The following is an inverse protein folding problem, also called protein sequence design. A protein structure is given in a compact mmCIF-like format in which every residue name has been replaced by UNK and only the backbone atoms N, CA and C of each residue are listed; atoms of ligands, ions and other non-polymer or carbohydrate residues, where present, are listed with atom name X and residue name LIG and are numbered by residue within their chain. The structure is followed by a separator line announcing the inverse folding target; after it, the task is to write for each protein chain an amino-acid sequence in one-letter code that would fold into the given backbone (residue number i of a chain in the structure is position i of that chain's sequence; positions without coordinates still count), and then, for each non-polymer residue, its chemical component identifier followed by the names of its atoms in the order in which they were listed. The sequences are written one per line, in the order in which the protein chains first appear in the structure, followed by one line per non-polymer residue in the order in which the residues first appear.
data_IF_155694585092
#
_entry.id   IF_155694585092
#
_cell.length_a   1.000
_cell.length_b   1.000
_cell.length_c   1.000
_cell.angle_alpha   90.00
_cell.angle_beta   90.00
_cell.angle_gamma   90.00
#
_symmetry.space_group_name_H-M   'P 1'
#
loop_
_entity.id
_entity.type
_entity.pdbx_description
1 polymer ?
#
# COMPACT_ATOMS: atom_id res chain seq x y z
N UNK A 1 -38.25 28.59 -2.22
CA UNK A 1 -37.16 27.69 -2.07
C UNK A 1 -35.65 28.29 -1.45
N UNK A 2 -35.76 27.85 -0.20
CA UNK A 2 -34.30 28.18 0.68
C UNK A 2 -33.54 27.21 0.29
N UNK A 3 -32.46 27.96 -0.38
CA UNK A 3 -31.28 27.03 -0.72
C UNK A 3 -30.46 27.51 0.48
N UNK A 4 -30.56 27.21 1.92
CA UNK A 4 -29.49 26.84 2.66
C UNK A 4 -28.08 26.36 1.85
N UNK A 5 -27.37 26.80 1.57
CA UNK A 5 -25.84 27.04 1.77
C UNK A 5 -25.34 26.11 2.90
N UNK A 6 -25.07 24.94 2.79
CA UNK A 6 -24.21 23.79 3.92
C UNK A 6 -22.75 24.39 4.07
N UNK A 7 -22.80 25.36 4.75
CA UNK A 7 -21.28 26.06 5.34
C UNK A 7 -20.67 24.74 6.11
N UNK A 8 -19.79 23.89 4.96
CA UNK A 8 -18.80 23.45 5.53
C UNK A 8 -17.73 24.03 6.05
N UNK A 9 -18.46 24.91 7.13
CA UNK A 9 -17.17 25.43 8.26
C UNK A 9 -17.37 24.76 9.46
N UNK A 10 -16.42 23.79 9.32
CA UNK A 10 -15.63 23.35 10.73
C UNK A 10 -14.50 23.87 10.71
N UNK A 11 -13.92 24.65 11.09
CA UNK A 11 -12.83 25.31 11.40
C UNK A 11 -11.94 24.78 13.10
N UNK A 12 -10.73 24.26 12.82
CA UNK A 12 -10.19 23.91 13.36
C UNK A 12 -10.44 25.03 14.61
N UNK A 13 -10.98 24.04 16.02
CA UNK A 13 -11.25 24.30 17.31
C UNK A 13 -9.87 24.13 18.31
N UNK A 14 -9.49 25.47 18.75
CA UNK A 14 -8.14 25.30 19.64
C UNK A 14 -8.34 24.71 20.82
N UNK A 15 -9.59 24.48 21.47
CA UNK A 15 -10.16 24.02 22.72
C UNK A 15 -10.18 22.43 22.65
N UNK A 16 -9.93 21.74 21.25
CA UNK A 16 -10.54 20.48 21.25
C UNK A 16 -9.05 19.90 20.80
N UNK A 17 -9.06 18.89 21.36
CA UNK A 17 -7.91 18.03 20.54
C UNK A 17 -7.73 17.85 19.25
N UNK A 18 -6.92 17.31 18.74
CA UNK A 18 -7.06 17.30 17.07
C UNK A 18 -7.69 16.02 16.88
N UNK A 19 -8.17 15.03 17.29
CA UNK A 19 -8.67 14.01 17.12
C UNK A 19 -10.07 13.99 17.21
N UNK A 20 -10.30 14.87 18.30
CA UNK A 20 -11.97 15.76 17.93
C UNK A 20 -12.49 16.69 17.23
N UNK A 21 -11.50 17.39 17.00
CA UNK A 21 -11.57 18.50 15.63
C UNK A 21 -11.65 17.38 14.08
N UNK A 22 -10.78 16.26 13.73
CA UNK A 22 -11.35 15.22 13.28
C UNK A 22 -12.54 14.51 13.01
N UNK A 23 -12.86 13.94 13.85
CA UNK A 23 -14.50 13.40 14.76
C UNK A 23 -15.20 14.28 14.26
N UNK A 24 -15.22 15.02 14.48
CA UNK A 24 -16.13 16.72 14.37
C UNK A 24 -16.08 16.55 12.58
N UNK A 25 -15.25 16.91 11.71
CA UNK A 25 -15.38 17.39 10.43
C UNK A 25 -15.92 16.02 9.86
N UNK A 26 -15.43 14.74 9.66
CA UNK A 26 -15.72 13.60 9.60
C UNK A 26 -17.15 12.70 10.05
N UNK A 27 -18.01 13.73 10.67
CA UNK A 27 -19.46 13.70 10.95
C UNK A 27 -19.27 11.97 11.69
N UNK A 28 -18.44 11.41 11.65
CA UNK A 28 -18.08 10.17 12.49
C UNK A 28 -17.52 9.10 13.47
N UNK A 29 -17.15 8.21 14.40
CA UNK A 29 -16.21 8.38 14.96
C UNK A 29 -15.01 7.76 14.46
N UNK A 30 -13.84 8.41 14.63
CA UNK A 30 -12.74 7.59 14.47
C UNK A 30 -12.74 5.93 14.46
N UNK A 31 -12.27 5.17 13.82
CA UNK A 31 -12.17 4.19 13.93
C UNK A 31 -10.85 3.52 15.16
N UNK A 32 -11.07 2.91 16.48
CA UNK A 32 -10.51 2.50 17.28
C UNK A 32 -9.38 2.13 16.44
N UNK A 33 -8.34 2.09 17.37
CA UNK A 33 -6.74 1.47 16.71
C UNK A 33 -7.32 -0.54 16.44
N UNK A 34 -7.30 -0.53 15.88
CA UNK A 34 -8.01 -2.11 15.62
C UNK A 34 -6.44 -2.98 16.40
N UNK A 35 -6.46 -3.78 17.23
CA UNK A 35 -5.63 -4.54 17.66
C UNK A 35 -5.62 -5.85 16.72
N UNK A 36 -4.72 -5.44 15.74
CA UNK A 36 -3.92 -6.00 14.92
C UNK A 36 -2.79 -6.31 15.62
N UNK A 37 -2.37 -7.35 16.46
CA UNK A 37 -1.70 -8.41 17.37
C UNK A 37 0.10 -8.00 16.53
N UNK A 38 0.77 -6.82 17.52
CA UNK A 38 1.88 -6.59 17.56
C UNK A 38 2.81 -7.90 17.00
N UNK A 39 2.85 -8.16 15.41
CA UNK A 39 3.96 -9.13 14.86
C UNK A 39 4.72 -7.56 14.41
N UNK A 40 5.79 -7.22 15.37
CA UNK A 40 6.36 -6.08 15.17
C UNK A 40 7.40 -6.17 14.24
N UNK A 41 7.32 -7.84 13.87
CA UNK A 41 8.85 -8.95 12.67
C UNK A 41 8.06 -8.45 11.21
N UNK A 42 7.15 -8.51 11.05
CA UNK A 42 6.45 -8.24 9.52
C UNK A 42 6.47 -7.54 8.66
N UNK A 43 7.88 -7.48 7.88
CA UNK A 43 7.92 -6.24 6.90
C UNK A 43 6.76 -6.29 5.77
N UNK A 44 5.98 -4.63 5.95
CA UNK A 44 5.55 -4.33 5.68
C UNK A 44 5.56 -3.94 3.58
N UNK A 45 4.45 -4.31 2.85
CA UNK A 45 4.88 -3.85 1.74
C UNK A 45 5.31 -2.19 1.19
N UNK A 46 6.23 -1.76 1.01
CA UNK A 46 6.76 -0.69 0.10
C UNK A 46 5.45 0.12 -0.77
N UNK A 47 5.04 -0.58 -1.13
CA UNK A 47 3.85 0.38 -1.94
C UNK A 47 2.46 0.15 -1.53
N UNK A 48 1.92 -0.62 -1.20
CA UNK A 48 0.54 -0.74 -0.77
C UNK A 48 0.16 -0.38 1.20
N UNK A 49 1.31 -0.60 1.75
CA UNK A 49 1.57 -0.42 3.24
C UNK A 49 1.42 -1.95 4.13
N UNK A 50 0.05 -2.71 3.36
CA UNK A 50 -0.37 -4.14 3.71
C UNK A 50 0.60 -5.44 4.00
N UNK A 51 0.79 -5.52 5.12
CA UNK A 51 1.51 -6.62 5.46
C UNK A 51 1.46 -8.26 4.35
N UNK A 52 -0.17 -8.75 4.10
CA UNK A 52 -0.91 -9.12 3.19
C UNK A 52 -1.82 -8.77 2.35
N UNK A 53 -1.62 -9.20 0.99
CA UNK A 53 -2.30 -9.15 0.16
C UNK A 53 -3.76 -9.45 0.34
N UNK A 54 -4.81 -8.27 0.31
CA UNK A 54 -6.45 -9.13 0.40
C UNK A 54 -6.71 -10.53 0.08
N UNK A 55 -7.62 -11.09 0.60
CA UNK A 55 -8.20 -12.59 0.34
C UNK A 55 -9.36 -12.17 -0.89
N UNK A 56 -8.89 -12.27 -1.92
CA UNK A 56 -9.75 -12.17 -3.16
C UNK A 56 -9.74 -13.14 -4.06
N UNK A 57 -10.41 -14.04 -4.84
CA UNK A 57 -10.51 -14.89 -5.26
C UNK A 57 -10.00 -14.71 -6.95
N UNK A 58 -9.71 -13.46 -7.32
CA UNK A 58 -9.45 -13.18 -8.60
C UNK A 58 -7.43 -13.05 -8.73
N UNK A 59 -6.99 -12.84 -7.56
CA UNK A 59 -5.60 -12.55 -6.72
C UNK A 59 -5.64 -14.19 -7.09
N UNK A 60 -6.22 -15.18 -6.93
CA UNK A 60 -5.83 -16.79 -6.91
C UNK A 60 -4.32 -17.46 -6.23
N UNK A 61 -3.48 -17.48 -6.25
CA UNK A 61 -2.60 -18.09 -4.90
C UNK A 61 -1.79 -16.97 -4.61
N UNK A 62 -2.19 -16.15 -5.23
CA UNK A 62 -1.33 -14.23 -4.45
C UNK A 62 -2.31 -14.04 -3.52
N UNK A 63 -3.56 -14.61 -3.05
CA UNK A 63 -4.03 -14.50 -2.05
C UNK A 63 -3.55 -14.33 -0.76
N UNK A 64 -3.57 -13.29 0.02
CA UNK A 64 -3.42 -13.36 1.48
C UNK A 64 -1.80 -13.57 1.35
N UNK A 65 -1.08 -13.63 0.48
CA UNK A 65 0.53 -13.71 0.46
C UNK A 65 1.23 -12.58 1.00
N UNK A 66 1.54 -12.52 1.89
CA UNK A 66 3.15 -11.51 2.50
C UNK A 66 4.36 -11.31 1.55
N UNK A 67 4.85 -10.63 1.90
CA UNK A 67 5.67 -9.68 1.44
C UNK A 67 6.97 -10.82 0.63
N UNK A 68 7.01 -10.81 -0.61
CA UNK A 68 7.90 -11.81 -1.28
C UNK A 68 8.87 -11.69 -2.21
N UNK A 69 9.07 -10.41 -2.00
CA UNK A 69 10.48 -9.31 -2.80
C UNK A 69 10.54 -8.66 -1.58
N UNK A 70 12.60 -8.82 -1.72
CA UNK A 70 12.68 -7.59 -1.00
C UNK A 70 14.09 -7.04 -1.73
N UNK A 71 14.25 -5.74 -2.20
CA UNK A 71 14.82 -5.38 -2.83
C UNK A 71 17.08 -5.78 -1.96
N UNK A 72 17.76 -5.72 -3.28
CA UNK A 72 18.99 -6.46 -2.63
C UNK A 72 19.81 -5.29 -2.59
N UNK A 73 19.54 -3.56 -2.60
CA UNK A 73 20.55 -3.05 -1.96
C UNK A 73 20.26 -3.21 -0.65
N UNK A 74 21.53 -3.36 0.46
CA UNK A 74 21.78 -3.76 1.73
C UNK A 74 21.09 -1.87 2.57
N UNK A 75 21.01 -0.54 1.63
CA UNK A 75 20.76 0.19 2.55
C UNK A 75 19.59 0.75 2.10
N UNK A 76 18.59 -0.28 1.56
CA UNK A 76 17.40 -0.17 0.91
C UNK A 76 16.35 -1.08 1.61
N UNK A 77 16.43 -2.24 1.91
CA UNK A 77 15.79 -3.13 2.86
C UNK A 77 14.29 -3.17 2.81
N UNK A 78 14.19 -2.69 1.45
CA UNK A 78 12.40 -3.00 1.20
C UNK A 78 11.90 -4.17 0.83
N UNK A 79 10.32 -4.05 1.33
CA UNK A 79 10.10 -5.39 0.94
C UNK A 79 8.82 -5.02 0.34
N UNK A 80 8.03 -6.01 -0.52
CA UNK A 80 6.99 -6.21 -1.38
C UNK A 80 6.25 -6.92 -1.92
N UNK A 81 5.28 -7.30 -1.93
CA UNK A 81 4.70 -8.02 -2.87
C UNK A 81 4.85 -7.99 -4.43
N UNK A 82 5.34 -8.55 -4.74
CA UNK A 82 5.55 -9.28 -5.99
C UNK A 82 4.20 -8.34 -7.23
N UNK A 83 3.17 -8.64 -6.75
CA UNK A 83 2.19 -7.87 -8.05
C UNK A 83 2.37 -6.28 -7.55
N UNK A 84 1.98 -5.86 -6.27
CA UNK A 84 2.37 -4.50 -6.52
C UNK A 84 3.70 -3.94 -7.11
N UNK A 85 4.77 -4.64 -7.06
CA UNK A 85 6.49 -3.84 -7.25
C UNK A 85 5.76 -4.25 -8.62
N UNK A 86 5.42 -5.25 -9.57
CA UNK A 86 4.83 -5.89 -10.84
C UNK A 86 4.34 -5.07 -11.19
N UNK A 87 3.12 -4.12 -11.18
CA UNK A 87 2.16 -3.66 -11.86
C UNK A 87 2.87 -1.93 -11.44
N UNK A 88 4.00 -1.88 -10.59
CA UNK A 88 4.32 -0.47 -10.51
C UNK A 88 5.49 -0.63 -11.54
N UNK A 89 6.28 -1.55 -11.52
CA UNK A 89 7.02 -1.76 -13.14
C UNK A 89 6.73 -1.96 -14.40
N UNK A 90 5.49 -2.76 -14.47
CA UNK A 90 4.44 -2.33 -15.88
C UNK A 90 3.84 -0.82 -15.82
N UNK A 91 4.22 0.01 -15.03
CA UNK A 91 3.36 1.12 -15.26
C UNK A 91 4.58 2.04 -15.98
N UNK A 92 5.49 1.32 -15.90
CA UNK A 92 7.19 2.79 -16.15
C UNK A 92 7.04 2.31 -17.58
N UNK A 93 7.55 3.43 -18.62
CA UNK A 93 7.85 3.29 -19.49
C UNK A 93 8.99 2.42 -20.18
N UNK A 94 10.41 2.56 -19.53
CA UNK A 94 11.79 2.17 -19.21
C UNK A 94 11.53 0.52 -18.91
N UNK A 95 10.83 0.46 -18.35
CA UNK A 95 10.89 -1.54 -18.38
C UNK A 95 10.84 -1.89 -18.97
N UNK A 96 11.61 -3.98 -19.10
CA UNK A 96 11.88 -4.18 -19.84
C UNK A 96 11.71 -5.54 -19.64
N UNK A 97 10.59 -6.02 -20.52
CA UNK A 97 10.30 -7.62 -19.87
C UNK A 97 11.07 -8.70 -20.73
N UNK A 98 11.59 -9.67 -19.91
CA UNK A 98 11.96 -10.92 -20.53
C UNK A 98 11.61 -12.04 -19.96
N UNK A 99 10.60 -13.01 -21.14
CA UNK A 99 9.83 -14.06 -20.77
C UNK A 99 8.83 -13.47 -19.34
N UNK A 100 9.21 -14.27 -18.62
CA UNK A 100 8.28 -13.85 -17.20
C UNK A 100 9.22 -13.05 -16.14
N UNK A 101 9.86 -12.65 -16.20
CA UNK A 101 11.03 -11.41 -15.61
C UNK A 101 10.80 -10.08 -15.84
N UNK A 102 10.47 -9.13 -15.13
CA UNK A 102 10.63 -7.89 -15.27
C UNK A 102 11.84 -7.44 -14.64
N UNK A 103 12.39 -6.44 -15.24
CA UNK A 103 13.51 -5.58 -15.05
C UNK A 103 13.24 -4.15 -15.09
N UNK A 104 13.66 -3.68 -14.02
CA UNK A 104 13.24 -1.68 -13.65
C UNK A 104 14.27 -1.63 -12.43
N UNK A 105 13.51 -0.61 -12.06
CA UNK A 105 14.50 -0.10 -11.06
C UNK A 105 13.56 0.06 -9.77
N UNK A 106 14.25 -0.14 -7.96
CA UNK A 106 13.61 -0.31 -7.00
C UNK A 106 12.45 1.54 -6.78
N UNK A 107 11.30 1.93 -6.14
CA UNK A 107 11.07 3.06 -5.90
C UNK A 107 11.43 3.69 -5.40
N UNK A 108 12.43 3.18 -4.14
CA UNK A 108 13.10 3.99 -3.05
C UNK A 108 14.37 4.20 -3.31
N UNK A 109 15.24 3.25 -3.99
CA UNK A 109 16.57 3.40 -3.83
C UNK A 109 17.34 3.52 -5.31
N UNK A 110 16.18 3.45 -6.16
CA UNK A 110 16.27 3.21 -7.92
C UNK A 110 17.69 2.34 -8.23
N UNK A 111 17.73 1.45 -7.35
CA UNK A 111 18.99 0.40 -7.86
C UNK A 111 17.92 -0.46 -8.66
N UNK A 112 18.68 -1.27 -9.58
CA UNK A 112 18.24 -2.06 -10.64
C UNK A 112 17.52 -3.22 -9.85
N UNK A 113 16.53 -3.84 -10.27
CA UNK A 113 15.40 -5.08 -9.83
C UNK A 113 14.87 -5.86 -11.18
N UNK A 114 15.28 -7.16 -10.84
CA UNK A 114 14.43 -8.30 -11.54
C UNK A 114 13.69 -9.11 -11.06
N UNK A 115 12.76 -8.79 -11.38
CA UNK A 115 10.99 -9.62 -10.26
C UNK A 115 10.54 -11.11 -11.85
N UNK A 116 10.52 -11.93 -10.86
CA UNK A 116 9.93 -13.34 -11.87
C UNK A 116 8.31 -12.73 -11.89
N UNK A 117 7.71 -12.74 -12.70
CA UNK A 117 6.12 -12.87 -12.64
C UNK A 117 5.75 -14.47 -12.89
N UNK A 118 5.35 -15.28 -10.93
CA UNK A 118 4.41 -16.36 -11.37
C UNK A 118 3.11 -16.18 -11.93
N UNK A 119 2.64 -16.37 -12.98
CA UNK A 119 1.70 -16.41 -13.38
C UNK A 119 0.77 -17.70 -12.31
N UNK A 120 -0.25 -17.02 -12.49
CA UNK A 120 -1.07 -17.85 -11.23
C UNK A 120 -1.70 -18.92 -12.52
N UNK A 121 -0.96 -20.31 -13.09
CA UNK A 121 -1.47 -21.18 -14.10
C UNK A 121 -2.75 -21.63 -13.05
N UNK A 122 -3.59 -21.72 -13.80
CA UNK A 122 -5.44 -21.89 -13.70
C UNK A 122 -5.29 -23.19 -13.43
#
# INVERSE_FOLDING_TARGET
MSFRLVTVGVCRDKEKRYLENLASILESPLPSRLDIGKNDQQSECGICYAQCLPIDDELGSMSGSQTDYTCENANCDRAFHRVCLGDWLRSITTTRQSFDVLFGNCPYCSDPVAIKMTDASK
#
